data_IF_314590662403
#
_entry.id   IF_314590662403
#
_cell.length_a   1.000
_cell.length_b   1.000
_cell.length_c   1.000
_cell.angle_alpha   90.00
_cell.angle_beta   90.00
_cell.angle_gamma   90.00
#
_symmetry.space_group_name_H-M   'P 1'
#
loop_
_entity.id
_entity.type
_entity.pdbx_description
1 polymer ?
#
# COMPACT_ATOMS: atom_id res chain seq x y z
N UNK A 1 5.32 24.52 -6.78
CA UNK A 1 3.83 24.53 -6.77
C UNK A 1 3.10 23.54 -5.55
N UNK A 2 2.52 24.40 -4.51
CA UNK A 2 1.71 23.03 -3.41
C UNK A 2 1.01 22.17 -4.48
N UNK A 3 1.90 21.26 -4.37
CA UNK A 3 1.10 19.61 -4.39
C UNK A 3 -0.50 19.30 -3.63
N UNK A 4 -0.81 19.67 -2.64
CA UNK A 4 -1.83 19.78 -1.93
C UNK A 4 -2.72 20.86 -2.68
N UNK A 5 -2.69 21.79 -3.51
CA UNK A 5 -3.70 22.25 -3.29
C UNK A 5 -4.96 21.97 -4.32
N UNK A 6 -4.63 21.04 -5.39
CA UNK A 6 -6.24 20.12 -5.25
C UNK A 6 -7.16 19.42 -4.42
N UNK A 7 -6.17 18.84 -3.32
CA UNK A 7 -6.79 18.67 -1.82
C UNK A 7 -7.51 19.38 -0.69
N UNK A 8 -7.53 20.75 -1.40
CA UNK A 8 -8.28 21.92 -0.72
C UNK A 8 -9.20 22.47 -1.62
N UNK A 9 -9.67 21.76 -2.32
CA UNK A 9 -10.69 22.22 -3.63
C UNK A 9 -12.28 21.82 -2.60
N UNK A 10 -12.93 21.83 -2.68
CA UNK A 10 -14.33 21.82 -2.37
C UNK A 10 -15.18 20.64 -3.49
N UNK A 11 -14.41 20.22 -4.16
CA UNK A 11 -14.93 18.93 -4.87
C UNK A 11 -13.82 18.09 -5.07
N UNK A 12 -12.92 17.80 -4.04
CA UNK A 12 -11.36 17.05 -3.90
C UNK A 12 -12.31 15.36 -3.33
N UNK A 13 -12.07 14.23 -3.61
CA UNK A 13 -12.66 12.92 -3.05
C UNK A 13 -11.46 12.15 -2.56
N UNK A 14 -11.54 12.11 -1.11
CA UNK A 14 -10.57 10.88 -0.81
C UNK A 14 -11.11 10.10 -0.30
N UNK A 15 -10.63 8.85 -0.87
CA UNK A 15 -11.27 7.40 -0.93
C UNK A 15 -9.76 6.62 0.45
N UNK A 16 -10.53 5.85 1.28
CA UNK A 16 -10.08 4.91 2.31
C UNK A 16 -10.06 3.78 2.44
N UNK A 17 -9.26 3.38 2.36
CA UNK A 17 -8.88 1.68 1.65
C UNK A 17 -8.39 0.84 2.98
N UNK A 18 -9.71 0.41 3.70
CA UNK A 18 -9.37 -0.50 4.76
C UNK A 18 -9.22 -1.90 4.46
N UNK A 19 -8.25 -2.54 4.79
CA UNK A 19 -7.65 -3.84 5.04
C UNK A 19 -8.07 -4.65 5.93
N UNK A 20 -9.11 -5.14 5.80
CA UNK A 20 -9.57 -5.91 7.55
C UNK A 20 -8.55 -6.65 8.13
N UNK A 21 -7.60 -7.63 7.48
CA UNK A 21 -6.91 -8.87 8.03
C UNK A 21 -5.60 -7.70 8.92
N UNK A 22 -5.47 -6.67 9.33
CA UNK A 22 -4.66 -5.42 9.57
C UNK A 22 -5.02 -4.30 10.33
N UNK A 23 -4.52 -4.30 12.14
CA UNK A 23 -5.37 -3.48 12.96
C UNK A 23 -5.42 -2.24 12.55
N UNK A 24 -6.14 -1.54 11.85
CA UNK A 24 -7.02 -0.78 10.81
C UNK A 24 -7.43 0.14 11.37
N UNK A 25 -7.84 0.58 13.05
CA UNK A 25 -8.24 1.08 13.95
C UNK A 25 -8.32 2.77 13.37
N UNK A 26 -7.02 2.74 13.17
CA UNK A 26 -6.48 4.33 13.03
C UNK A 26 -6.99 4.81 11.65
N UNK A 27 -7.10 3.80 10.84
CA UNK A 27 -7.41 3.57 9.28
C UNK A 27 -9.26 4.37 9.31
N UNK A 28 -10.37 3.43 10.47
CA UNK A 28 -11.45 4.28 10.50
C UNK A 28 -11.37 5.52 11.32
N UNK A 29 -10.64 5.87 12.28
CA UNK A 29 -10.72 7.06 13.04
C UNK A 29 -10.49 7.89 12.51
N UNK A 30 -9.45 8.19 11.00
CA UNK A 30 -9.30 9.28 9.72
C UNK A 30 -10.47 9.30 8.86
N UNK A 31 -11.23 8.90 8.64
CA UNK A 31 -12.75 9.35 7.90
C UNK A 31 -13.81 9.85 9.25
N UNK A 32 -13.51 9.33 10.27
CA UNK A 32 -14.15 10.13 11.49
C UNK A 32 -13.89 11.73 11.80
N UNK A 33 -12.82 11.92 11.62
CA UNK A 33 -11.76 12.86 12.05
C UNK A 33 -12.17 13.95 10.64
N UNK A 34 -11.79 13.29 9.66
CA UNK A 34 -12.02 13.91 8.63
C UNK A 34 -13.31 14.51 8.20
N UNK A 35 -14.51 13.64 8.89
CA UNK A 35 -15.93 14.19 8.93
C UNK A 35 -16.28 15.56 9.13
N UNK A 36 -15.44 16.35 9.88
CA UNK A 36 -15.73 17.83 9.84
C UNK A 36 -15.67 18.78 8.41
N UNK A 37 -14.92 18.19 7.53
CA UNK A 37 -14.92 18.65 6.20
C UNK A 37 -14.13 18.08 5.38
N UNK A 38 -15.19 17.68 4.40
CA UNK A 38 -14.69 16.99 3.40
C UNK A 38 -15.95 15.93 2.53
N UNK A 39 -15.84 15.87 1.18
CA UNK A 39 -16.45 14.84 0.22
C UNK A 39 -15.31 13.35 0.42
N UNK A 40 -15.77 12.31 1.13
CA UNK A 40 -14.93 11.11 1.03
C UNK A 40 -15.45 9.76 1.13
N UNK A 41 -15.07 8.81 0.53
CA UNK A 41 -15.70 7.61 0.11
C UNK A 41 -14.89 6.82 1.04
N UNK A 42 -15.48 6.32 2.16
CA UNK A 42 -14.99 4.91 2.76
C UNK A 42 -15.22 3.40 1.86
N UNK A 43 -14.00 2.41 1.31
CA UNK A 43 -14.06 1.39 1.10
C UNK A 43 -13.47 0.49 1.60
N UNK A 44 -14.50 -0.53 2.39
CA UNK A 44 -14.07 -1.94 2.85
C UNK A 44 -13.44 -3.12 2.30
N UNK A 45 -12.01 -3.18 2.13
CA UNK A 45 -12.60 -4.07 1.13
C UNK A 45 -12.29 -5.59 2.01
N UNK A 46 -13.29 -7.05 1.13
CA UNK A 46 -13.22 -8.01 1.23
C UNK A 46 -12.53 -8.92 0.22
N UNK A 47 -11.87 -9.89 0.77
CA UNK A 47 -11.12 -10.73 -0.73
C UNK A 47 -10.50 -10.34 -1.34
N UNK A 48 -9.03 -10.21 -0.66
CA UNK A 48 -8.25 -10.08 -2.25
C UNK A 48 -7.48 -11.45 -2.50
N UNK A 49 -8.25 -12.38 -2.18
CA UNK A 49 -7.89 -13.87 -2.49
C UNK A 49 -8.15 -13.76 -3.97
N UNK A 50 -8.20 -12.89 -4.58
CA UNK A 50 -8.56 -13.29 -6.52
C UNK A 50 -7.10 -13.72 -7.28
N UNK A 51 -6.68 -14.21 -8.32
CA UNK A 51 -5.97 -14.22 -8.89
C UNK A 51 -5.27 -12.46 -8.77
N UNK A 52 -4.12 -11.87 -9.61
CA UNK A 52 -4.45 -10.68 -10.09
C UNK A 52 -4.12 -10.28 -11.22
N UNK A 53 -4.02 -9.55 -12.35
CA UNK A 53 -3.95 -9.53 -13.57
C UNK A 53 -2.60 -9.93 -14.49
N UNK A 54 -2.64 -10.50 -15.44
CA UNK A 54 -1.50 -10.86 -15.79
C UNK A 54 -0.58 -9.79 -16.19
N UNK A 55 -1.06 -8.68 -16.41
CA UNK A 55 -0.40 -6.98 -16.48
C UNK A 55 0.19 -7.00 -15.15
N UNK A 56 0.06 -6.53 -14.02
CA UNK A 56 0.25 -6.80 -13.05
C UNK A 56 1.76 -7.38 -12.33
N UNK A 57 1.44 -9.09 -12.30
CA UNK A 57 2.35 -9.79 -12.58
C UNK A 57 3.62 -9.61 -13.20
N UNK A 58 3.60 -9.11 -14.80
CA UNK A 58 4.50 -9.12 -15.28
C UNK A 58 5.01 -7.41 -14.74
N UNK A 59 4.57 -6.76 -14.57
CA UNK A 59 5.31 -5.80 -13.90
C UNK A 59 5.51 -5.62 -12.93
N UNK A 60 5.83 -6.19 -11.80
CA UNK A 60 6.30 -6.89 -11.08
C UNK A 60 7.44 -7.39 -11.45
N UNK A 61 7.22 -8.42 -11.77
CA UNK A 61 8.78 -9.31 -12.01
C UNK A 61 9.40 -8.07 -13.12
N UNK A 62 9.16 -7.28 -13.68
CA UNK A 62 10.07 -5.84 -14.50
C UNK A 62 10.41 -4.65 -12.97
N UNK A 63 10.07 -5.00 -12.16
CA UNK A 63 10.47 -4.16 -10.87
C UNK A 63 11.04 -4.60 -10.01
N UNK A 64 11.53 -5.81 -10.36
CA UNK A 64 12.57 -6.99 -9.90
C UNK A 64 13.33 -6.81 -10.35
N UNK A 65 13.56 -6.99 -11.45
CA UNK A 65 14.55 -7.28 -12.53
C UNK A 65 15.03 -5.46 -12.13
N UNK A 66 14.26 -4.47 -12.42
CA UNK A 66 15.52 -3.28 -11.92
C UNK A 66 16.11 -3.38 -11.11
N UNK A 67 15.15 -3.35 -9.91
CA UNK A 67 15.92 -3.85 -8.50
C UNK A 67 17.56 -4.57 -8.82
N UNK A 68 17.61 -5.80 -9.31
CA UNK A 68 18.00 -6.50 -9.47
C UNK A 68 19.60 -5.61 -10.39
N UNK A 69 19.10 -4.65 -11.36
CA UNK A 69 19.97 -4.23 -12.04
C UNK A 69 20.65 -3.69 -11.81
N UNK A 70 19.92 -2.32 -11.01
CA UNK A 70 20.33 -1.17 -10.00
C UNK A 70 21.29 -1.41 -9.20
N UNK A 71 21.13 -2.74 -8.31
CA UNK A 71 22.03 -2.71 -7.18
C UNK A 71 23.08 -3.87 -7.54
N UNK A 72 23.49 -4.04 -8.41
CA UNK A 72 24.55 -5.06 -9.13
C UNK A 72 25.64 -4.11 -9.22
N UNK A 73 25.70 -3.25 -9.13
CA UNK A 73 26.66 -2.33 -9.24
C UNK A 73 27.40 -1.63 -7.21
N UNK A 74 26.41 -2.48 -6.21
CA UNK A 74 26.79 -1.99 -5.07
C UNK A 74 28.15 -3.68 -4.36
N UNK A 75 29.27 -2.85 -4.55
CA UNK A 75 30.00 -3.90 -3.72
C UNK A 75 30.26 -3.34 -2.07
N UNK A 76 28.95 -3.84 -1.57
CA UNK A 76 29.10 -3.50 0.01
C UNK A 76 28.61 -5.03 0.79
N UNK A 77 29.40 -4.82 1.97
CA UNK A 77 29.51 -7.02 2.11
C UNK A 77 28.65 -7.11 3.18
N UNK A 78 26.94 -6.35 3.19
CA UNK A 78 25.90 -6.79 3.68
C UNK A 78 25.43 -7.31 2.78
N UNK A 79 24.95 -8.18 2.47
CA UNK A 79 23.93 -9.12 1.95
C UNK A 79 22.08 -9.00 2.53
N UNK A 80 21.86 -8.19 3.37
CA UNK A 80 20.94 -8.36 3.79
C UNK A 80 19.25 -7.85 3.10
N UNK A 81 19.91 -6.48 1.93
CA UNK A 81 18.63 -5.96 1.39
C UNK A 81 18.54 -6.97 0.13
N UNK A 82 19.40 -8.05 -0.36
CA UNK A 82 19.44 -8.87 -1.51
C UNK A 82 18.65 -9.36 -1.66
N UNK A 83 17.32 -9.56 -2.67
CA UNK A 83 15.64 -10.20 -3.15
C UNK A 83 16.67 -11.58 -3.34
N UNK A 84 16.37 -12.47 -2.91
CA UNK A 84 16.41 -14.22 -3.05
C UNK A 84 15.11 -14.57 -3.68
N UNK A 85 15.19 -15.56 -4.61
CA UNK A 85 13.70 -16.33 -5.08
C UNK A 85 13.43 -17.21 -4.43
N UNK A 86 14.02 -17.48 -3.29
CA UNK A 86 13.07 -18.57 -1.96
C UNK A 86 12.65 -17.48 -1.45
N UNK A 87 12.73 -16.20 -1.11
CA UNK A 87 11.79 -15.23 -0.03
C UNK A 87 10.84 -14.77 -1.09
N UNK A 88 10.61 -14.21 -2.61
CA UNK A 88 9.55 -14.31 -3.29
C UNK A 88 8.81 -15.47 -3.31
N UNK A 89 9.25 -16.62 -3.30
CA UNK A 89 7.88 -17.86 -3.45
C UNK A 89 7.38 -17.74 -2.25
N UNK A 90 8.11 -17.87 -1.03
CA UNK A 90 7.43 -17.74 0.54
C UNK A 90 6.77 -16.59 0.51
N UNK A 91 6.38 -15.29 -0.13
CA UNK A 91 5.98 -14.21 0.33
C UNK A 91 4.86 -14.24 -1.01
N UNK A 92 4.73 -15.17 -2.17
CA UNK A 92 4.10 -14.86 -2.99
C UNK A 92 2.10 -14.47 -2.85
N UNK A 93 1.71 -15.16 -2.00
CA UNK A 93 0.71 -14.64 -1.47
C UNK A 93 0.11 -13.33 -1.18
N UNK A 94 1.31 -12.90 -0.15
CA UNK A 94 1.12 -11.56 0.04
C UNK A 94 1.31 -10.70 -0.63
N UNK A 95 2.59 -11.15 -1.71
CA UNK A 95 2.75 -10.24 -3.50
C UNK A 95 1.01 -10.13 -4.15
N UNK A 96 0.60 -11.40 -4.29
CA UNK A 96 -0.71 -11.52 -4.83
C UNK A 96 -1.92 -10.50 -4.53
N UNK A 97 -1.83 -10.70 -3.43
CA UNK A 97 -2.96 -9.78 -2.08
C UNK A 97 -2.50 -8.21 -2.75
N UNK A 98 -1.71 -7.78 -2.76
CA UNK A 98 -0.98 -6.64 -2.89
C UNK A 98 -1.01 -6.10 -4.30
N UNK A 99 -0.67 -6.97 -5.32
CA UNK A 99 -1.41 -6.84 -6.68
C UNK A 99 -2.68 -6.26 -7.28
N UNK A 100 -3.85 -7.20 -6.09
CA UNK A 100 -5.07 -7.16 -6.48
C UNK A 100 -5.77 -6.01 -6.15
N UNK A 101 -4.46 -5.47 -4.83
CA UNK A 101 -5.07 -4.42 -4.39
C UNK A 101 -4.97 -2.93 -4.94
N UNK A 102 -3.49 -2.87 -5.60
CA UNK A 102 -3.74 -2.09 -6.88
C UNK A 102 -4.10 -1.91 -8.32
N UNK A 103 -4.93 -3.01 -8.44
CA UNK A 103 -5.66 -3.50 -9.70
C UNK A 103 -7.33 -2.62 -9.00
N UNK A 104 -7.32 -3.13 -7.56
CA UNK A 104 -9.06 -2.45 -6.90
C UNK A 104 -8.80 -0.58 -6.88
N UNK A 105 -7.17 -0.16 -6.76
CA UNK A 105 -7.11 1.09 -6.37
C UNK A 105 -7.22 1.96 -7.89
N UNK A 106 -6.50 1.30 -8.60
CA UNK A 106 -6.84 1.72 -10.00
C UNK A 106 -8.10 1.78 -10.76
N UNK A 107 -9.20 1.09 -10.22
CA UNK A 107 -10.56 0.54 -11.30
C UNK A 107 -11.50 1.84 -10.64
N UNK A 108 -11.30 1.96 -8.52
CA UNK A 108 -12.06 2.38 -7.99
C UNK A 108 -11.30 4.33 -7.64
N UNK A 109 -10.02 4.39 -7.06
CA UNK A 109 -9.90 5.83 -7.37
C UNK A 109 -9.14 6.40 -8.05
N UNK A 110 -8.98 6.05 -9.57
CA UNK A 110 -8.52 6.19 -10.18
C UNK A 110 -8.48 8.19 -10.36
N UNK A 111 -9.64 8.73 -9.78
CA UNK A 111 -9.66 10.17 -9.75
C UNK A 111 -9.94 10.68 -8.44
N UNK A 112 -9.85 9.94 -7.13
CA UNK A 112 -8.92 10.65 -6.30
C UNK A 112 -8.31 11.44 -5.88
N UNK A 113 -8.42 12.73 -5.56
CA UNK A 113 -7.07 13.49 -4.65
C UNK A 113 -6.86 13.07 -3.78
N UNK A 114 -6.95 11.99 -2.99
CA UNK A 114 -5.97 11.04 -2.12
C UNK A 114 -6.43 9.70 -1.54
N UNK A 115 -5.52 8.95 -1.77
CA UNK A 115 -6.12 7.62 -1.49
C UNK A 115 -5.40 7.36 -0.39
N UNK A 116 -5.95 7.14 1.01
CA UNK A 116 -5.65 6.67 2.38
C UNK A 116 -5.90 5.02 2.28
N UNK A 117 -4.84 4.18 2.42
CA UNK A 117 -4.40 3.09 2.33
C UNK A 117 -3.75 2.06 4.24
N UNK A 118 -4.08 1.45 4.43
CA UNK A 118 -3.78 0.60 5.43
C UNK A 118 -2.54 0.16 5.06
N UNK A 119 -1.25 0.32 5.79
CA UNK A 119 0.11 -0.12 5.19
C UNK A 119 -0.15 -1.88 5.60
N UNK A 120 0.20 -1.99 4.50
CA UNK A 120 0.54 -3.80 4.58
C UNK A 120 1.66 -4.28 5.36
N UNK A 121 1.33 -4.83 6.63
CA UNK A 121 2.78 -4.59 7.39
C UNK A 121 3.19 -6.60 6.94
N UNK A 122 4.68 -6.45 6.98
CA UNK A 122 5.12 -7.70 6.63
C UNK A 122 5.80 -7.97 7.76
N UNK A 123 5.76 -9.11 8.92
CA UNK A 123 6.31 -9.37 10.01
C UNK A 123 7.90 -9.31 9.55
N UNK A 124 8.80 -8.34 10.51
CA UNK A 124 10.36 -8.08 10.28
C UNK A 124 11.66 -9.33 9.58
N UNK A 125 11.07 -10.49 10.08
CA UNK A 125 12.14 -11.35 9.84
C UNK A 125 11.78 -12.33 8.71
N UNK A 126 10.34 -12.23 8.14
CA UNK A 126 9.76 -12.83 6.75
C UNK A 126 10.25 -12.32 5.32
N UNK A 127 10.51 -10.54 5.28
CA UNK A 127 10.56 -10.03 3.82
C UNK A 127 12.02 -9.04 4.23
N UNK A 128 13.09 -9.27 3.56
CA UNK A 128 13.73 -8.29 3.43
C UNK A 128 13.71 -6.84 2.78
N UNK A 129 14.38 -6.02 3.12
CA UNK A 129 14.58 -4.31 2.83
C UNK A 129 13.53 -4.08 1.37
N UNK A 130 14.59 -4.85 0.45
CA UNK A 130 14.40 -4.51 -1.27
C UNK A 130 13.57 -4.93 -1.19
N UNK A 131 13.01 -6.22 -1.05
CA UNK A 131 11.56 -7.05 -1.43
C UNK A 131 10.28 -5.89 -0.97
N UNK A 132 10.48 -5.45 0.45
CA UNK A 132 9.46 -4.85 0.42
C UNK A 132 9.23 -3.25 0.26
N UNK A 133 10.12 -2.88 0.12
CA UNK A 133 10.21 -1.78 -0.92
C UNK A 133 9.85 -1.59 -2.47
N UNK A 134 10.57 -2.93 -3.38
CA UNK A 134 9.64 -3.42 -4.03
C UNK A 134 7.71 -3.55 -4.21
N UNK A 135 7.57 -4.22 -3.21
CA UNK A 135 6.25 -4.19 -3.24
C UNK A 135 5.21 -3.26 -2.75
N UNK A 136 5.51 -2.10 -1.84
CA UNK A 136 5.38 -0.74 -1.93
C UNK A 136 5.48 -0.33 -2.66
N UNK A 137 6.24 -0.57 -3.66
CA UNK A 137 6.17 0.22 -5.15
C UNK A 137 5.47 0.05 -6.23
N UNK A 138 5.34 -1.29 -6.30
CA UNK A 138 4.30 -2.02 -7.31
C UNK A 138 2.79 -1.51 -6.31
N UNK A 139 2.68 -1.32 -5.72
CA UNK A 139 1.13 -0.80 -5.26
C UNK A 139 1.13 0.75 -5.11
N UNK A 140 2.06 1.16 -5.25
CA UNK A 140 1.66 2.82 -5.34
C UNK A 140 1.85 3.46 -7.06
N UNK A 141 1.94 2.40 -7.83
CA UNK A 141 2.99 2.35 -8.94
C UNK A 141 1.57 3.07 -9.92
N UNK A 142 1.22 4.95 -10.40
CA UNK A 142 0.47 5.31 -11.36
C UNK A 142 -0.57 5.47 -10.70
N UNK A 143 -0.68 5.64 -9.30
CA UNK A 143 -1.97 6.76 -8.31
C UNK A 143 -1.99 7.65 -8.01
N UNK A 144 -3.17 8.23 -7.88
CA UNK A 144 -2.75 9.76 -7.50
C UNK A 144 -2.43 9.65 -5.97
N UNK A 145 -2.20 10.83 -5.31
CA UNK A 145 -1.39 10.69 -4.17
C UNK A 145 -1.60 9.63 -2.72
N UNK A 146 -0.93 8.68 -2.59
CA UNK A 146 -1.11 7.91 -1.55
C UNK A 146 -0.64 7.54 -0.56
N UNK A 147 -1.32 7.91 1.11
CA UNK A 147 -1.05 7.83 2.06
C UNK A 147 -0.77 6.43 2.87
N UNK A 148 -0.04 5.49 2.78
CA UNK A 148 -0.01 4.70 3.65
C UNK A 148 0.00 4.58 5.11
N UNK A 149 -0.79 4.02 5.68
CA UNK A 149 -1.16 4.45 7.42
C UNK A 149 -0.97 3.21 7.81
N UNK A 150 -0.11 2.91 8.91
CA UNK A 150 0.44 2.17 10.03
C UNK A 150 -0.22 2.59 11.26
N UNK A 151 -0.38 2.00 11.84
CA UNK A 151 -0.82 1.81 13.20
C UNK A 151 -0.06 1.09 14.14
N UNK A 152 -0.07 1.63 15.41
CA UNK A 152 0.85 1.40 16.48
C UNK A 152 -0.04 0.22 17.29
N UNK A 153 -0.56 -0.52 17.24
CA UNK A 153 -1.58 -1.66 18.02
C UNK A 153 -2.12 -1.36 19.00
N UNK A 154 -2.01 0.13 19.38
CA UNK A 154 -2.96 0.73 20.70
C UNK A 154 -3.92 0.89 20.38
N UNK A 155 -5.23 0.75 21.67
CA UNK A 155 -6.24 1.10 21.58
C UNK A 155 -6.60 2.72 21.22
N UNK A 156 -6.96 3.18 19.76
CA UNK A 156 -7.20 4.43 20.08
C UNK A 156 -8.58 4.79 19.84
N UNK A 157 -9.66 3.80 20.08
CA UNK A 157 -10.95 3.83 20.55
C UNK A 157 -11.07 3.64 22.26
N UNK A 158 -10.59 4.30 23.43
CA UNK A 158 -11.10 4.71 24.22
C UNK A 158 -12.31 4.57 24.63
N UNK A 159 -13.68 4.03 25.03
CA UNK A 159 -14.68 4.86 25.88
C UNK A 159 -14.70 5.34 26.91
N UNK A 160 -14.83 6.35 26.79
CA UNK A 160 -15.24 7.07 27.89
C UNK A 160 -16.90 6.62 28.78
N UNK A 161 -16.56 6.03 29.47
CA UNK A 161 -17.43 5.43 30.96
C UNK A 161 -17.69 6.97 31.17
#
# INVERSE_FOLDING_TARGET
MNIFHPIQTSSAIIDIWWLFDDDGRLTLLLPYLLRCRRRWHLHVLHGLNKQPNVYETQKFDQLLQAWHENNKKRTENDESWKITETEVEANKEKIKRGLNLHEYLVEHSSKSSLIIVTLPISRKQSISPGLYLVYLGAISYNLPPLLFVGSNQKNVLTYYS
#
